data_IF_465011860873
#
_entry.id   IF_465011860873
#
_cell.length_a   1.000
_cell.length_b   1.000
_cell.length_c   1.000
_cell.angle_alpha   90.00
_cell.angle_beta   90.00
_cell.angle_gamma   90.00
#
_symmetry.space_group_name_H-M   'P 1'
#
loop_
_entity.id
_entity.type
_entity.pdbx_description
1 polymer ?
#
# COMPACT_ATOMS: atom_id res chain seq x y z
N UNK A 1 -13.52 -11.74 2.24
CA UNK A 1 -12.04 -11.89 2.54
C UNK A 1 -11.79 -13.43 1.35
N UNK A 2 -11.46 -13.26 0.13
CA UNK A 2 -11.05 -14.34 -0.79
C UNK A 2 -9.42 -14.33 -0.03
N UNK A 3 -8.44 -15.63 -0.08
CA UNK A 3 -7.54 -15.61 -0.15
C UNK A 3 -6.66 -16.52 -1.33
N UNK A 4 -5.84 -15.00 -1.57
CA UNK A 4 -4.78 -15.47 -2.83
C UNK A 4 -3.55 -16.30 -2.56
N UNK A 5 -3.41 -17.46 -3.19
CA UNK A 5 -2.69 -18.05 -2.56
C UNK A 5 -1.56 -18.11 -3.61
N UNK A 6 -0.17 -17.39 -3.05
CA UNK A 6 1.22 -17.34 -3.80
C UNK A 6 2.27 -18.45 -3.93
N UNK A 7 2.63 -18.81 -5.18
CA UNK A 7 4.01 -19.97 -5.25
C UNK A 7 4.95 -19.34 -4.32
N UNK A 8 5.55 -20.56 -4.17
CA UNK A 8 7.12 -20.07 -3.59
C UNK A 8 8.19 -19.41 -4.58
N UNK A 9 7.68 -19.42 -5.88
CA UNK A 9 9.04 -18.66 -6.42
C UNK A 9 8.13 -16.88 -6.40
N UNK A 10 6.96 -16.72 -6.35
CA UNK A 10 6.50 -15.47 -6.26
C UNK A 10 6.49 -14.72 -4.99
N UNK A 11 6.63 -15.36 -4.21
CA UNK A 11 7.11 -15.35 -2.45
C UNK A 11 8.30 -15.29 -2.39
N UNK A 12 9.39 -16.05 -3.13
CA UNK A 12 10.42 -15.31 -2.98
C UNK A 12 11.01 -14.15 -3.90
N UNK A 13 10.31 -14.24 -5.17
CA UNK A 13 10.20 -12.82 -5.66
C UNK A 13 10.55 -11.30 -5.34
N UNK A 14 9.01 -11.56 -4.11
CA UNK A 14 8.42 -10.36 -3.76
C UNK A 14 9.60 -10.19 -2.28
N UNK A 15 10.16 -11.27 -1.71
CA UNK A 15 11.02 -11.46 -0.93
C UNK A 15 12.41 -10.57 -1.14
N UNK A 16 12.74 -11.31 -1.75
CA UNK A 16 14.17 -10.64 -2.71
C UNK A 16 13.86 -8.97 -2.97
N UNK A 17 12.79 -8.38 -3.51
CA UNK A 17 12.50 -6.99 -3.61
C UNK A 17 12.73 -5.88 -2.73
N UNK A 18 12.64 -6.82 -1.54
CA UNK A 18 12.48 -6.11 -0.21
C UNK A 18 13.66 -6.21 0.74
N UNK A 19 14.49 -7.34 0.67
CA UNK A 19 15.16 -7.83 1.32
C UNK A 19 16.63 -7.46 0.65
N UNK A 20 17.19 -6.85 -0.78
CA UNK A 20 17.83 -6.90 -1.19
C UNK A 20 17.97 -5.17 -1.00
N UNK A 21 17.08 -4.30 -0.91
CA UNK A 21 17.29 -2.99 -0.95
C UNK A 21 18.10 -2.72 0.64
N UNK A 22 17.23 -3.60 1.61
CA UNK A 22 17.26 -3.27 3.05
C UNK A 22 18.72 -3.61 3.47
N UNK A 23 19.08 -4.81 2.79
CA UNK A 23 20.26 -5.33 3.24
C UNK A 23 21.72 -4.52 2.42
N UNK A 24 21.40 -4.14 1.23
CA UNK A 24 22.21 -3.42 0.83
C UNK A 24 22.85 -1.92 1.62
N UNK A 25 21.50 -1.52 2.10
CA UNK A 25 21.55 0.04 3.24
C UNK A 25 21.95 -0.33 4.38
N UNK A 26 21.50 -1.88 4.92
CA UNK A 26 22.44 -1.88 6.36
C UNK A 26 23.24 -2.48 6.34
N UNK A 27 24.26 -3.35 4.74
CA UNK A 27 25.46 -3.38 4.52
C UNK A 27 26.41 -2.51 4.59
N UNK A 28 26.10 -1.30 3.33
CA UNK A 28 27.21 -0.21 2.98
C UNK A 28 26.99 0.42 4.37
N UNK A 29 26.06 0.83 5.20
CA UNK A 29 26.23 1.31 6.45
C UNK A 29 27.09 0.61 7.48
N UNK A 30 27.15 -0.30 7.96
CA UNK A 30 27.97 -1.02 9.04
C UNK A 30 29.12 -1.52 8.01
N UNK A 31 29.64 -1.21 6.56
CA UNK A 31 30.82 -1.58 5.72
C UNK A 31 31.46 -0.16 5.84
N UNK A 32 30.82 0.58 6.29
CA UNK A 32 31.37 2.48 6.27
C UNK A 32 31.95 2.69 7.45
N UNK A 33 31.35 2.20 8.40
CA UNK A 33 31.08 2.32 10.06
C UNK A 33 31.75 1.85 11.24
N UNK A 34 32.39 0.91 10.80
CA UNK A 34 33.48 -0.07 11.44
C UNK A 34 34.00 0.47 13.25
N UNK A 35 33.70 0.17 14.29
CA UNK A 35 32.92 -1.01 14.68
C UNK A 35 31.92 -0.52 15.86
N UNK A 36 30.41 -0.98 16.04
CA UNK A 36 29.91 -1.13 16.83
C UNK A 36 28.35 -1.58 16.44
N UNK A 37 28.06 -2.87 16.63
CA UNK A 37 27.42 -4.37 16.19
C UNK A 37 25.99 -3.04 16.89
N UNK A 38 25.36 -2.47 17.44
CA UNK A 38 24.69 -2.33 17.92
C UNK A 38 23.65 -1.53 17.17
N UNK A 39 24.54 -0.53 15.80
CA UNK A 39 23.57 0.37 15.07
C UNK A 39 22.74 -0.50 13.98
N UNK A 40 22.91 -1.89 13.36
CA UNK A 40 22.22 -1.93 12.65
C UNK A 40 20.85 -2.63 12.93
N UNK A 41 21.26 -2.80 14.28
CA UNK A 41 20.05 -3.78 14.95
C UNK A 41 18.56 -2.14 15.57
N UNK A 42 19.79 -1.66 16.15
CA UNK A 42 18.85 0.02 16.96
C UNK A 42 17.90 0.33 15.35
N UNK A 43 18.62 0.64 14.31
CA UNK A 43 18.28 1.10 12.93
C UNK A 43 17.25 0.02 12.35
N UNK A 44 17.24 -0.98 12.51
CA UNK A 44 16.71 -2.43 12.04
C UNK A 44 15.48 -2.49 13.01
N UNK A 45 15.32 -2.30 14.58
CA UNK A 45 14.24 -2.27 15.63
C UNK A 45 13.31 -0.76 15.38
N UNK A 46 13.70 0.19 15.25
CA UNK A 46 13.10 1.62 14.39
C UNK A 46 12.05 1.55 13.60
N UNK A 47 13.29 0.71 12.47
CA UNK A 47 12.35 0.52 11.17
C UNK A 47 10.99 -0.34 12.07
N UNK A 48 11.14 -1.35 12.11
CA UNK A 48 10.13 -2.10 12.67
C UNK A 48 8.85 -2.00 13.54
N UNK A 49 9.33 -0.74 14.67
CA UNK A 49 8.53 -0.07 15.10
C UNK A 49 7.53 1.05 14.69
N UNK A 50 8.30 1.51 13.58
CA UNK A 50 7.42 2.53 12.33
C UNK A 50 6.88 1.46 11.50
N UNK A 51 7.22 0.59 10.97
CA UNK A 51 6.39 -0.63 10.30
C UNK A 51 5.12 -1.06 10.67
N UNK A 52 5.17 -1.16 12.15
CA UNK A 52 4.26 -1.70 13.02
C UNK A 52 2.79 -0.48 13.50
N UNK A 53 3.33 0.69 13.12
CA UNK A 53 2.51 1.58 14.27
C UNK A 53 2.19 2.88 13.30
N UNK A 54 2.63 3.55 12.62
CA UNK A 54 2.65 4.07 11.78
C UNK A 54 1.31 4.28 11.10
N UNK A 55 0.57 3.08 11.08
CA UNK A 55 -0.99 3.23 10.44
C UNK A 55 -1.91 3.43 11.64
N UNK A 56 -1.55 3.35 13.12
CA UNK A 56 -2.50 3.09 13.95
C UNK A 56 -2.72 4.64 14.20
N UNK A 57 -1.98 5.89 13.47
CA UNK A 57 -2.10 7.29 13.81
C UNK A 57 -2.47 7.96 12.93
N UNK A 58 -3.69 8.96 12.71
CA UNK A 58 -3.86 10.16 12.02
C UNK A 58 -2.89 10.71 11.74
N UNK A 59 -2.43 11.66 10.53
CA UNK A 59 -1.82 13.32 10.52
C UNK A 59 -2.78 14.43 11.32
N UNK A 60 -2.04 15.28 11.85
CA UNK A 60 -0.37 15.54 12.37
C UNK A 60 0.27 14.03 12.79
N UNK A 61 -0.52 13.72 13.86
CA UNK A 61 0.05 12.48 14.78
C UNK A 61 1.32 11.79 14.73
N UNK A 62 1.59 11.30 13.10
CA UNK A 62 2.47 10.18 12.35
C UNK A 62 3.98 10.77 12.21
N UNK A 63 4.10 12.32 12.04
CA UNK A 63 5.26 13.15 12.26
C UNK A 63 5.72 13.07 13.68
N UNK A 64 5.13 13.38 15.12
CA UNK A 64 5.15 13.09 15.78
C UNK A 64 6.40 11.95 16.47
N UNK A 65 5.61 11.07 16.05
CA UNK A 65 5.90 8.99 16.27
C UNK A 65 7.58 8.73 15.21
N UNK A 66 7.32 9.32 13.90
CA UNK A 66 8.56 9.33 13.31
C UNK A 66 9.35 9.84 14.07
N UNK A 67 9.57 10.99 14.18
CA UNK A 67 10.42 12.11 14.86
C UNK A 67 10.97 11.66 16.07
N UNK A 68 10.09 10.60 16.89
CA UNK A 68 10.14 10.20 18.63
C UNK A 68 10.98 8.72 17.86
N UNK A 69 10.79 8.09 17.02
CA UNK A 69 10.72 6.78 16.81
C UNK A 69 12.60 6.99 16.42
N UNK A 70 12.72 8.04 14.76
CA UNK A 70 14.19 8.63 15.09
C UNK A 70 14.77 8.96 16.24
N UNK A 71 14.44 9.64 17.34
CA UNK A 71 15.10 9.89 18.19
C UNK A 71 15.35 8.82 19.27
N UNK A 72 14.83 7.71 19.41
CA UNK A 72 14.72 6.76 19.78
C UNK A 72 16.00 5.89 19.65
N UNK A 73 16.01 5.73 18.01
CA UNK A 73 17.34 5.45 17.69
C UNK A 73 18.54 6.07 17.89
N UNK A 74 18.61 7.19 18.03
CA UNK A 74 19.94 8.23 18.47
C UNK A 74 19.83 7.65 19.95
N UNK A 75 19.22 7.93 20.86
CA UNK A 75 19.47 7.48 22.24
C UNK A 75 19.54 6.19 22.66
N UNK A 76 19.24 5.12 21.82
CA UNK A 76 20.01 4.07 21.56
C UNK A 76 21.17 3.58 21.28
N UNK A 77 22.21 3.96 20.28
CA UNK A 77 23.06 4.16 20.27
C UNK A 77 23.80 4.77 21.23
N UNK A 78 23.37 6.14 21.68
CA UNK A 78 24.34 6.81 22.37
C UNK A 78 24.34 6.08 24.32
N UNK A 79 23.40 5.41 24.32
CA UNK A 79 23.78 4.84 25.46
C UNK A 79 24.50 3.33 24.88
N UNK A 80 24.62 2.69 23.95
CA UNK A 80 25.27 1.59 23.48
C UNK A 80 26.96 2.30 23.30
N UNK A 81 27.49 3.56 23.78
CA UNK A 81 28.73 4.05 23.72
C UNK A 81 28.94 4.40 22.04
N UNK A 82 27.72 4.66 21.12
CA UNK A 82 28.22 5.21 20.08
C UNK A 82 28.64 6.65 19.93
N UNK A 83 29.69 7.17 19.39
CA UNK A 83 29.95 7.95 19.13
C UNK A 83 29.42 8.93 18.28
N UNK A 84 29.36 10.31 18.22
CA UNK A 84 28.68 11.32 17.20
C UNK A 84 28.48 11.16 15.92
N UNK A 85 29.04 10.07 15.57
CA UNK A 85 29.04 9.90 13.97
C UNK A 85 28.70 8.68 13.74
N UNK A 86 28.19 7.92 14.85
CA UNK A 86 26.95 6.70 14.96
C UNK A 86 25.74 7.28 15.63
N UNK A 87 25.92 7.98 15.87
CA UNK A 87 24.17 8.47 16.14
C UNK A 87 23.91 9.62 15.32
N UNK A 88 24.52 10.32 13.98
CA UNK A 88 24.02 11.12 13.08
C UNK A 88 24.00 9.65 12.46
N UNK A 89 24.67 8.60 11.84
CA UNK A 89 24.28 7.88 10.95
C UNK A 89 22.87 6.80 11.61
N UNK A 90 22.74 6.65 12.70
CA UNK A 90 21.46 6.18 13.29
C UNK A 90 20.73 6.92 12.60
N UNK A 91 20.58 8.03 13.15
CA UNK A 91 19.43 9.24 12.27
C UNK A 91 19.18 9.56 10.98
N UNK A 92 20.47 9.27 10.24
CA UNK A 92 20.03 9.52 8.91
C UNK A 92 19.32 8.10 8.06
N UNK A 93 19.77 6.84 8.79
CA UNK A 93 19.38 5.46 8.15
C UNK A 93 18.01 5.70 8.73
N UNK A 94 17.62 5.75 9.84
CA UNK A 94 16.22 6.08 9.94
C UNK A 94 15.00 6.69 9.20
N UNK A 95 15.58 7.99 9.16
CA UNK A 95 14.81 9.03 8.11
C UNK A 95 15.02 8.32 7.02
N UNK A 96 15.91 7.88 6.18
CA UNK A 96 16.02 7.21 5.15
C UNK A 96 15.05 5.94 4.82
N UNK A 97 14.99 4.85 6.23
CA UNK A 97 14.28 3.82 5.94
C UNK A 97 12.37 4.30 6.35
N UNK A 98 12.14 5.18 7.00
CA UNK A 98 10.98 5.79 6.99
C UNK A 98 10.80 6.53 5.96
N UNK A 99 11.13 7.52 5.33
CA UNK A 99 10.81 8.10 3.72
C UNK A 99 10.88 6.25 2.98
N UNK A 100 11.67 5.36 2.81
CA UNK A 100 11.18 4.33 2.15
C UNK A 100 10.29 3.57 2.42
N UNK A 101 9.76 3.04 3.75
CA UNK A 101 8.44 2.37 4.08
C UNK A 101 7.79 3.54 3.74
N UNK A 102 7.53 4.59 4.04
CA UNK A 102 6.01 5.67 3.92
C UNK A 102 6.25 5.64 1.84
N UNK A 103 6.69 5.57 1.71
CA UNK A 103 6.83 5.30 -0.07
C UNK A 103 5.86 4.09 -0.56
N UNK A 104 6.88 3.12 0.09
CA UNK A 104 6.04 1.94 -0.50
C UNK A 104 4.35 1.89 0.26
N UNK A 105 4.39 1.82 1.31
CA UNK A 105 3.03 1.33 2.42
C UNK A 105 1.99 2.54 1.68
N UNK A 106 2.44 4.07 1.96
CA UNK A 106 0.98 4.54 1.50
C UNK A 106 0.91 4.79 0.17
N UNK A 107 1.85 4.64 -1.01
CA UNK A 107 1.62 5.04 -2.05
C UNK A 107 1.79 6.68 -2.49
N UNK A 108 2.52 7.49 -1.04
CA UNK A 108 2.42 8.47 -1.15
C UNK A 108 4.27 9.71 -0.80
N UNK A 109 3.88 10.56 -0.94
CA UNK A 109 4.49 11.14 -0.96
C UNK A 109 5.04 11.76 0.35
N UNK A 110 6.62 12.45 0.78
CA UNK A 110 7.19 12.66 1.76
C UNK A 110 5.82 14.14 2.04
N UNK A 111 4.74 14.50 1.67
CA UNK A 111 4.41 16.03 1.95
C UNK A 111 2.94 15.53 1.83
N UNK A 112 2.45 14.57 1.26
CA UNK A 112 1.29 14.36 1.16
C UNK A 112 1.04 12.78 0.90
N UNK A 113 -0.28 12.64 2.11
CA UNK A 113 -0.63 11.33 2.15
C UNK A 113 -1.78 10.66 0.68
N UNK A 114 -1.58 9.62 0.05
CA UNK A 114 -1.98 9.17 -1.01
C UNK A 114 -3.57 9.12 -0.72
N UNK A 115 -3.88 9.38 0.41
CA UNK A 115 -5.62 9.11 0.32
C UNK A 115 -5.93 10.69 0.43
N UNK A 116 -6.18 11.86 -0.70
CA UNK A 116 -6.94 12.58 -1.15
C UNK A 116 -8.62 12.16 -1.28
N UNK A 117 -8.86 10.45 -1.34
CA UNK A 117 -10.29 9.59 -1.33
C UNK A 117 -11.12 9.89 -0.20
N UNK A 118 -10.25 10.39 1.46
CA UNK A 118 -10.70 10.16 2.30
C UNK A 118 -11.88 11.13 2.70
N UNK A 119 -12.01 12.33 1.97
CA UNK A 119 -12.87 13.94 2.28
C UNK A 119 -14.23 13.74 1.29
N UNK A 120 -13.75 12.22 0.30
CA UNK A 120 -14.97 11.82 -0.79
C UNK A 120 -15.61 10.52 -0.11
N UNK A 121 -17.00 10.47 0.27
CA UNK A 121 -17.16 9.34 0.80
C UNK A 121 -17.99 8.33 -0.72
N UNK A 122 -16.68 7.99 -1.49
CA UNK A 122 -17.01 6.87 -2.64
C UNK A 122 -17.31 5.83 -2.31
N UNK A 123 -18.94 5.20 -3.29
CA UNK A 123 -18.97 4.01 -3.13
C UNK A 123 -18.91 3.61 -4.24
N UNK A 124 -19.01 2.33 -4.55
CA UNK A 124 -19.18 1.42 -5.90
C UNK A 124 -20.44 1.15 -6.46
N UNK A 125 -20.92 1.99 -7.74
CA UNK A 125 -22.05 1.66 -8.84
C UNK A 125 -22.02 0.86 -9.81
N UNK A 126 -22.96 -0.53 -9.68
CA UNK A 126 -23.17 -1.26 -10.33
C UNK A 126 -23.80 -0.98 -11.84
N UNK A 127 -23.51 -0.58 -12.78
CA UNK A 127 -24.21 -0.60 -14.09
C UNK A 127 -24.92 -1.55 -14.69
N UNK A 128 -26.14 -2.31 -14.71
CA UNK A 128 -27.13 -2.88 -15.18
C UNK A 128 -27.05 -3.54 -16.46
N UNK A 129 -27.36 -2.48 -17.01
CA UNK A 129 -27.01 -2.34 -18.60
C UNK A 129 -25.38 -2.31 -19.67
N UNK A 130 -25.12 -2.09 -18.63
CA UNK A 130 -23.28 -2.29 -19.26
C UNK A 130 -22.72 -4.00 -18.76
N UNK A 131 -23.67 -4.14 -17.75
CA UNK A 131 -23.12 -5.73 -17.21
C UNK A 131 -23.56 -6.95 -17.81
N UNK A 132 -22.58 -7.45 -18.46
CA UNK A 132 -22.39 -8.87 -19.40
C UNK A 132 -21.92 -9.92 -18.76
N UNK A 133 -22.11 -10.11 -17.26
CA UNK A 133 -22.20 -10.96 -16.66
C UNK A 133 -20.90 -12.17 -16.56
N UNK A 134 -19.58 -11.19 -17.20
CA UNK A 134 -17.87 -11.74 -17.26
C UNK A 134 -17.79 -12.08 -15.91
N UNK A 135 -18.36 -11.78 -14.95
CA UNK A 135 -17.68 -12.08 -13.38
C UNK A 135 -16.40 -11.94 -13.25
N UNK A 136 -15.47 -10.90 -13.84
CA UNK A 136 -14.14 -10.43 -13.72
C UNK A 136 -14.51 -9.82 -12.16
N UNK A 137 -15.37 -8.74 -11.67
CA UNK A 137 -15.28 -8.65 -10.43
C UNK A 137 -15.48 -9.58 -9.22
N UNK A 138 -15.78 -10.28 -9.51
CA UNK A 138 -15.88 -11.71 -8.73
C UNK A 138 -14.52 -12.18 -8.17
N UNK A 139 -13.97 -12.45 -9.33
CA UNK A 139 -12.29 -12.79 -8.79
C UNK A 139 -11.90 -12.09 -8.36
N UNK A 140 -11.81 -10.90 -8.56
CA UNK A 140 -10.69 -9.72 -8.09
C UNK A 140 -10.73 -8.51 -6.93
N UNK A 141 -11.97 -9.59 -6.12
CA UNK A 141 -12.44 -8.15 -4.94
C UNK A 141 -11.76 -9.34 -3.86
N UNK A 142 -11.11 -8.49 -3.06
CA UNK A 142 -10.71 -9.09 -2.11
C UNK A 142 -11.52 -9.43 -0.91
N UNK A 143 -12.70 -8.78 -0.65
CA UNK A 143 -13.72 -8.57 0.08
C UNK A 143 -14.46 -9.77 -0.42
N UNK A 144 -15.19 -9.93 -1.69
CA UNK A 144 -16.33 -10.76 -2.06
C UNK A 144 -17.57 -10.13 -1.61
N UNK A 145 -17.59 -9.08 -2.10
CA UNK A 145 -18.59 -7.34 -2.10
C UNK A 145 -19.78 -8.71 -3.04
N UNK A 146 -19.38 -9.46 -4.18
CA UNK A 146 -20.36 -9.69 -5.16
C UNK A 146 -20.83 -10.70 -5.54
N UNK A 147 -22.05 -11.38 -5.86
CA UNK A 147 -22.28 -12.44 -6.00
C UNK A 147 -22.95 -12.20 -7.61
N UNK A 148 -23.12 -13.74 -7.86
CA UNK A 148 -23.81 -14.28 -8.88
C UNK A 148 -25.53 -14.13 -8.78
N UNK A 149 -25.98 -13.29 -10.34
CA UNK A 149 -27.30 -13.53 -10.06
C UNK A 149 -27.08 -14.23 -11.56
N UNK A 150 -27.98 -15.79 -11.32
CA UNK A 150 -27.80 -16.40 -12.77
C UNK A 150 -29.06 -16.35 -13.49
N UNK A 151 -29.80 -16.09 -13.09
CA UNK A 151 -31.42 -16.32 -13.38
C UNK A 151 -30.99 -15.04 -14.39
N UNK A 152 -30.48 -13.94 -14.48
CA UNK A 152 -30.05 -12.83 -15.01
C UNK A 152 -29.46 -12.92 -15.98
N UNK A 153 -28.20 -13.69 -15.61
CA UNK A 153 -26.94 -13.94 -15.98
C UNK A 153 -25.87 -12.52 -16.16
N UNK A 154 -25.90 -11.96 -14.38
CA UNK A 154 -25.39 -10.53 -14.16
C UNK A 154 -24.88 -10.56 -12.71
N UNK A 155 -23.90 -9.93 -12.65
CA UNK A 155 -23.48 -9.37 -11.16
C UNK A 155 -24.48 -8.63 -10.33
N UNK A 156 -24.53 -8.76 -9.04
CA UNK A 156 -25.33 -8.35 -8.11
C UNK A 156 -24.03 -7.65 -6.93
N UNK A 157 -24.14 -6.51 -6.17
CA UNK A 157 -23.14 -5.66 -5.61
C UNK A 157 -24.15 -6.08 -4.19
N UNK A 158 -23.74 -7.47 -3.33
CA UNK A 158 -24.41 -8.02 -2.66
C UNK A 158 -24.36 -7.85 -1.43
N UNK A 159 -22.75 -8.04 -1.05
CA UNK A 159 -21.97 -6.91 0.45
C UNK A 159 -21.65 -5.72 0.31
N UNK A 160 -22.20 -4.46 0.17
CA UNK A 160 -21.61 -3.28 -0.21
C UNK A 160 -20.58 -2.77 0.90
N UNK A 161 -21.34 -2.50 1.98
CA UNK A 161 -20.75 -2.27 3.71
C UNK A 161 -19.36 -3.21 3.72
N UNK A 162 -18.83 -4.57 3.00
CA UNK A 162 -17.67 -4.65 3.10
C UNK A 162 -16.62 -4.01 1.57
N UNK A 163 -17.07 -3.55 1.04
CA UNK A 163 -15.93 -2.73 0.32
C UNK A 163 -14.83 -1.82 0.38
N UNK A 164 -14.02 -2.10 0.51
CA UNK A 164 -12.54 -1.46 0.92
C UNK A 164 -12.30 -0.67 -0.27
N UNK A 165 -12.83 -0.24 -1.12
CA UNK A 165 -12.62 0.89 -2.15
C UNK A 165 -11.37 0.61 -3.05
N UNK A 166 -10.59 -0.28 -3.19
CA UNK A 166 -9.43 -1.24 -3.95
C UNK A 166 -9.39 -0.19 -5.32
N UNK A 167 -10.82 -0.26 -6.06
CA UNK A 167 -11.09 -0.04 -7.47
C UNK A 167 -10.25 -1.62 -8.79
N UNK A 168 -9.80 -2.57 -8.06
CA UNK A 168 -9.70 -3.69 -8.73
C UNK A 168 -10.80 -3.74 -9.67
N UNK A 169 -12.08 -4.12 -9.06
CA UNK A 169 -13.22 -4.45 -9.70
C UNK A 169 -13.53 -3.95 -11.43
N UNK A 170 -13.03 -1.90 -10.90
CA UNK A 170 -13.48 -1.43 -11.92
C UNK A 170 -12.39 -1.34 -13.03
N UNK A 171 -10.91 -1.81 -12.60
CA UNK A 171 -10.26 -1.61 -13.59
C UNK A 171 -10.35 -3.21 -14.34
N UNK A 172 -10.68 -4.31 -14.09
CA UNK A 172 -10.80 -6.02 -14.82
C UNK A 172 -12.49 -5.73 -15.10
N UNK A 173 -13.25 -5.07 -15.07
CA UNK A 173 -14.34 -5.30 -15.93
C UNK A 173 -13.96 -4.66 -17.48
N UNK A 174 -14.58 -5.84 -18.43
CA UNK A 174 -14.31 -5.27 -19.53
C UNK A 174 -15.55 -4.62 -20.10
N UNK A 175 -16.74 -4.20 -19.30
CA UNK A 175 -17.38 -3.73 -19.90
C UNK A 175 -17.72 -2.33 -19.28
N UNK A 176 -16.71 -1.88 -18.53
CA UNK A 176 -16.70 -0.37 -17.67
C UNK A 176 -18.33 -0.02 -16.85
N UNK A 177 -18.46 -1.67 -16.40
CA UNK A 177 -19.79 -1.46 -15.56
C UNK A 177 -19.84 -1.10 -14.09
N UNK A 178 -18.54 -0.70 -13.54
CA UNK A 178 -18.35 -0.69 -12.37
C UNK A 178 -17.99 0.66 -12.26
N UNK A 179 -17.95 1.72 -11.78
CA UNK A 179 -17.52 2.92 -10.93
C UNK A 179 -17.68 3.35 -9.83
N UNK A 180 -16.77 4.38 -9.74
CA UNK A 180 -17.02 5.26 -8.13
C UNK A 180 -17.85 6.22 -8.13
N UNK A 181 -18.92 6.55 -7.34
CA UNK A 181 -19.83 7.66 -7.56
C UNK A 181 -19.89 8.53 -6.03
N UNK A 182 -19.84 9.74 -5.77
CA UNK A 182 -20.42 10.07 -4.40
C UNK A 182 -21.90 11.23 -4.06
N UNK A 183 -21.60 11.09 -2.79
CA UNK A 183 -23.07 11.76 -2.26
C UNK A 183 -23.61 13.13 -3.72
N UNK A 184 -22.60 13.94 -3.98
CA UNK A 184 -23.07 14.71 -4.86
C UNK A 184 -23.40 14.21 -6.24
N UNK A 185 -23.41 12.91 -6.71
CA UNK A 185 -23.53 11.86 -7.58
C UNK A 185 -22.23 12.41 -8.52
N UNK A 186 -20.79 13.01 -8.41
CA UNK A 186 -19.89 13.09 -9.37
C UNK A 186 -20.04 11.65 -9.26
N UNK A 187 -19.22 11.42 -10.94
CA UNK A 187 -18.85 10.02 -11.02
C UNK A 187 -17.65 10.11 -11.57
N UNK A 188 -16.58 9.05 -11.29
CA UNK A 188 -15.52 8.81 -11.10
C UNK A 188 -15.65 7.64 -12.58
N UNK A 189 -15.33 8.03 -13.85
CA UNK A 189 -14.61 7.18 -14.96
C UNK A 189 -14.10 6.11 -14.72
N UNK A 190 -13.96 5.10 -14.91
CA UNK A 190 -12.97 3.60 -15.06
C UNK A 190 -11.86 3.97 -15.40
N UNK A 191 -12.02 5.20 -16.58
CA UNK A 191 -10.37 5.40 -17.23
C UNK A 191 -9.43 6.25 -16.18
N UNK A 192 -10.25 6.99 -15.11
CA UNK A 192 -9.43 7.73 -14.15
C UNK A 192 -9.05 7.00 -13.22
N UNK A 193 -9.95 5.94 -12.70
CA UNK A 193 -9.15 4.58 -12.09
C UNK A 193 -8.47 3.84 -12.53
N UNK A 194 -8.36 3.36 -13.98
CA UNK A 194 -7.36 2.96 -14.29
C UNK A 194 -6.04 3.88 -14.57
N UNK A 195 -5.70 5.29 -14.51
CA UNK A 195 -4.85 5.76 -14.43
C UNK A 195 -4.19 6.37 -13.12
N UNK A 196 -4.86 6.73 -12.39
CA UNK A 196 -4.32 6.56 -11.18
C UNK A 196 -4.26 5.94 -9.88
N UNK A 197 -5.58 4.99 -9.81
CA UNK A 197 -5.10 4.07 -8.56
C UNK A 197 -4.41 2.56 -8.68
N UNK A 198 -3.68 2.31 -9.96
CA UNK A 198 -3.57 1.21 -10.11
C UNK A 198 -2.30 0.99 -11.14
N UNK A 199 -1.20 2.69 -11.10
CA UNK A 199 -0.35 2.78 -11.94
C UNK A 199 1.13 1.95 -11.37
N UNK A 200 1.57 0.40 -12.34
CA UNK A 200 2.58 0.83 -12.53
C UNK A 200 2.57 -0.62 -13.79
N UNK A 201 1.14 -1.64 -13.72
CA UNK A 201 1.56 -2.81 -15.05
C UNK A 201 -0.14 -2.78 -14.66
N UNK A 202 -1.17 -1.75 -14.73
CA UNK A 202 -2.67 -2.28 -14.75
C UNK A 202 -3.14 -2.66 -15.70
N UNK A 203 -2.77 -3.81 -16.90
CA UNK A 203 -3.31 -4.28 -17.93
C UNK A 203 -4.41 -5.17 -17.66
N UNK A 204 -5.35 -4.72 -18.32
CA UNK A 204 -6.49 -5.99 -18.32
C UNK A 204 -6.22 -7.12 -18.73
N UNK A 205 -6.56 -8.19 -18.68
CA UNK A 205 -6.39 -9.62 -18.84
C UNK A 205 -7.26 -9.70 -20.09
N UNK A 206 -8.05 -8.84 -20.21
CA UNK A 206 -8.58 -8.66 -21.76
C UNK A 206 -9.07 -7.52 -22.33
N UNK A 207 -9.19 -7.27 -23.62
CA UNK A 207 -9.04 -6.15 -24.57
C UNK A 207 -10.19 -5.52 -24.45
N UNK A 208 -10.26 -4.25 -24.24
CA UNK A 208 -11.78 -3.53 -24.18
C UNK A 208 -13.04 -4.07 -25.69
N UNK A 209 -13.85 -4.41 -25.80
CA UNK A 209 -14.81 -4.99 -26.85
C UNK A 209 -14.51 -3.54 -27.76
N UNK A 210 -14.71 -3.60 -28.94
CA UNK A 210 -14.71 -1.93 -29.60
C UNK A 210 -16.54 -1.52 -29.62
#
# INVERSE_FOLDING_TARGET
MRQVRFGLRERLEMASAWALPSALIVGCTTALLRPAWSLPLSALSVALAVFLVDDRFPEPRRWLFRGAATALSVAAVALAGGGVGAGVAAALASVALSGLLTYDYSGSTLIESGSHLEERRWHITLDLERCRGVYSCLEVCPEAVFEKREDVRKTELAHDERCIRCGACVVQCPMDALYFEDQTRERVEPETIRRFKLNLLGRRSVAAPP
#
